data_IF_035531286297
#
_entry.id   IF_035531286297
#
_cell.length_a   1.000
_cell.length_b   1.000
_cell.length_c   1.000
_cell.angle_alpha   90.00
_cell.angle_beta   90.00
_cell.angle_gamma   90.00
#
_symmetry.space_group_name_H-M   'P 1'
#
loop_
_entity.id
_entity.type
_entity.pdbx_description
1 polymer ?
#
# COMPACT_ATOMS: atom_id res chain seq x y z
N UNK A 1 5.31 -19.02 61.47
CA UNK A 1 5.81 -19.63 60.33
C UNK A 1 4.91 -19.88 58.84
N UNK A 2 3.76 -20.82 58.94
CA UNK A 2 2.83 -21.02 57.50
C UNK A 2 2.11 -20.17 57.51
N UNK A 3 1.62 -18.82 58.46
CA UNK A 3 0.98 -17.70 57.51
C UNK A 3 2.15 -16.77 56.86
N UNK A 4 3.10 -17.25 57.00
CA UNK A 4 4.22 -16.48 55.81
C UNK A 4 4.50 -17.10 55.41
N UNK A 5 4.24 -18.22 54.87
CA UNK A 5 4.87 -19.24 53.61
C UNK A 5 3.58 -18.74 53.25
N UNK A 6 2.58 -18.60 53.16
CA UNK A 6 1.24 -18.73 52.45
C UNK A 6 1.08 -17.69 52.14
N UNK A 7 1.87 -16.28 52.65
CA UNK A 7 2.17 -15.09 52.22
C UNK A 7 2.70 -15.01 51.33
N UNK A 8 3.83 -15.09 51.02
CA UNK A 8 5.23 -15.31 50.20
C UNK A 8 4.21 -16.18 49.04
N UNK A 9 3.77 -17.33 48.83
CA UNK A 9 3.14 -18.02 47.57
C UNK A 9 1.96 -16.86 47.46
N UNK A 10 1.41 -16.40 48.05
CA UNK A 10 0.16 -15.04 47.77
C UNK A 10 0.61 -13.88 46.72
N UNK A 11 2.04 -13.31 47.28
CA UNK A 11 2.69 -12.41 46.75
C UNK A 11 3.16 -12.90 45.51
N UNK A 12 3.71 -13.80 45.24
CA UNK A 12 4.26 -14.82 44.16
C UNK A 12 3.29 -15.04 42.90
N UNK A 13 2.61 -15.45 42.97
CA UNK A 13 1.11 -15.64 42.40
C UNK A 13 0.46 -14.21 41.91
N UNK A 14 0.45 -13.03 42.54
CA UNK A 14 0.11 -12.38 42.31
C UNK A 14 0.81 -11.08 41.22
N UNK A 15 2.19 -11.19 41.75
CA UNK A 15 3.12 -11.00 40.11
C UNK A 15 3.27 -11.91 39.06
N UNK A 16 2.97 -12.61 39.27
CA UNK A 16 2.45 -14.05 38.01
C UNK A 16 1.42 -13.56 37.01
N UNK A 17 0.53 -13.18 37.87
CA UNK A 17 -0.98 -13.02 37.75
C UNK A 17 -0.80 -11.42 36.71
N UNK A 18 0.08 -10.31 37.34
CA UNK A 18 0.53 -9.12 37.15
C UNK A 18 0.80 -8.95 35.48
N UNK A 19 2.23 -9.99 35.55
CA UNK A 19 3.40 -10.08 34.30
C UNK A 19 2.77 -10.74 33.15
N UNK A 20 1.80 -11.76 33.64
CA UNK A 20 1.09 -12.44 32.09
C UNK A 20 -0.33 -11.32 31.63
N UNK A 21 -0.87 -10.44 32.41
CA UNK A 21 -1.84 -9.66 32.13
C UNK A 21 -1.12 -8.39 30.70
N UNK A 22 0.38 -7.92 31.54
CA UNK A 22 0.68 -7.06 30.62
C UNK A 22 1.18 -7.78 29.64
N UNK A 23 1.86 -8.95 29.71
CA UNK A 23 2.70 -9.59 28.44
C UNK A 23 1.10 -9.80 27.28
N UNK A 24 0.19 -10.04 27.74
CA UNK A 24 -1.14 -10.58 26.68
C UNK A 24 -1.43 -9.31 26.13
N UNK A 25 -1.30 -7.96 27.40
CA UNK A 25 -2.01 -6.46 26.62
C UNK A 25 -0.59 -6.29 25.61
N UNK A 26 0.36 -6.49 25.38
CA UNK A 26 1.73 -6.30 25.06
C UNK A 26 1.23 -6.65 23.95
N UNK A 27 1.12 -7.79 23.51
CA UNK A 27 1.37 -8.85 22.66
C UNK A 27 -0.66 -8.67 21.47
N UNK A 28 -1.12 -7.92 22.28
CA UNK A 28 -2.46 -7.74 21.60
C UNK A 28 -2.38 -6.45 20.92
N UNK A 29 -1.20 -5.42 21.29
CA UNK A 29 -1.09 -4.52 21.22
C UNK A 29 0.17 -4.73 19.75
N UNK A 30 1.03 -5.34 19.75
CA UNK A 30 1.73 -5.79 18.65
C UNK A 30 1.20 -6.43 17.58
N UNK A 31 -0.27 -7.11 17.91
CA UNK A 31 -1.01 -7.83 16.72
C UNK A 31 -1.81 -6.91 16.02
N UNK A 32 -2.23 -5.80 16.78
CA UNK A 32 -3.05 -4.49 16.64
C UNK A 32 -2.37 -3.84 15.29
N UNK A 33 -1.09 -3.47 15.47
CA UNK A 33 0.05 -2.87 15.19
C UNK A 33 0.22 -3.10 13.97
N UNK A 34 0.24 -4.80 13.81
CA UNK A 34 1.08 -5.55 12.55
C UNK A 34 0.36 -5.47 11.32
N UNK A 35 -0.99 -5.48 11.90
CA UNK A 35 -1.82 -6.10 11.13
C UNK A 35 -2.54 -4.39 9.70
N UNK A 36 -1.81 -3.21 10.23
CA UNK A 36 -2.36 -2.15 9.15
C UNK A 36 -0.99 -1.96 8.38
N UNK A 37 -1.70 -3.11 7.43
CA UNK A 37 -0.69 -2.64 6.22
C UNK A 37 -1.19 -1.76 5.38
N UNK A 38 -0.51 -0.60 5.24
CA UNK A 38 -1.02 0.64 4.28
C UNK A 38 -0.87 -0.09 2.90
N UNK A 39 -2.29 0.21 3.18
CA UNK A 39 -2.08 -0.11 1.10
C UNK A 39 -0.98 1.49 0.19
N UNK A 40 0.02 0.77 0.05
CA UNK A 40 1.08 1.52 -0.68
C UNK A 40 0.15 2.17 -2.01
N UNK A 41 0.35 3.75 -2.09
CA UNK A 41 -0.18 4.32 -3.10
C UNK A 41 -0.43 3.53 -4.47
N UNK A 42 -0.86 3.20 -5.65
CA UNK A 42 -0.12 2.89 -6.80
C UNK A 42 0.80 3.45 -7.22
N UNK A 43 1.85 3.29 -7.35
CA UNK A 43 3.19 4.09 -7.29
C UNK A 43 2.99 4.19 -9.36
N UNK A 44 3.13 6.18 -9.06
CA UNK A 44 2.67 6.70 -10.20
C UNK A 44 3.93 6.68 -11.05
N UNK A 45 3.47 7.36 -12.29
CA UNK A 45 4.72 7.25 -13.60
C UNK A 45 5.18 8.12 -13.95
N UNK A 46 5.77 8.96 -13.34
CA UNK A 46 5.81 10.62 -13.50
C UNK A 46 6.71 10.85 -14.53
N UNK A 47 7.80 10.33 -14.62
CA UNK A 47 8.36 10.40 -15.85
C UNK A 47 8.89 9.26 -16.96
N UNK A 48 9.52 9.47 -18.13
CA UNK A 48 10.02 8.54 -19.02
C UNK A 48 10.63 7.55 -18.55
N UNK A 49 10.66 6.78 -18.97
CA UNK A 49 10.84 5.36 -17.79
C UNK A 49 10.44 4.82 -16.59
N UNK A 50 9.43 5.63 -15.80
CA UNK A 50 8.76 5.58 -14.67
C UNK A 50 9.94 6.07 -13.61
N UNK A 51 9.41 5.70 -12.39
CA UNK A 51 9.89 6.38 -11.26
C UNK A 51 11.46 6.18 -11.07
N UNK A 52 12.13 4.89 -11.29
CA UNK A 52 13.26 4.34 -11.42
C UNK A 52 14.16 4.62 -12.74
N UNK A 53 13.54 5.33 -13.77
CA UNK A 53 13.88 5.07 -15.19
C UNK A 53 14.69 4.45 -15.49
N UNK A 54 14.04 3.05 -15.51
CA UNK A 54 13.93 1.46 -15.79
C UNK A 54 13.60 1.00 -16.98
N UNK A 55 12.38 1.50 -17.29
CA UNK A 55 10.96 1.10 -17.51
C UNK A 55 10.07 -0.11 -17.19
N UNK A 56 10.43 -0.48 -15.75
CA UNK A 56 9.87 -1.31 -15.11
C UNK A 56 8.75 -1.39 -14.08
N UNK A 57 7.56 -1.68 -14.10
CA UNK A 57 6.49 -1.23 -13.65
C UNK A 57 6.80 -2.44 -12.18
N UNK A 58 6.69 -2.41 -11.10
CA UNK A 58 6.32 -3.06 -9.30
C UNK A 58 4.99 -3.46 -9.49
N UNK A 59 4.14 -3.35 -10.44
CA UNK A 59 2.42 -4.07 -10.24
C UNK A 59 2.53 -5.44 -10.20
N UNK A 60 1.72 -6.13 -9.41
CA UNK A 60 2.10 -7.33 -9.61
C UNK A 60 0.27 -7.64 -9.52
N UNK A 61 -0.28 -9.24 -9.95
CA UNK A 61 -2.00 -9.60 -9.52
C UNK A 61 -2.00 -9.29 -10.60
N UNK A 62 -1.71 -8.32 -11.58
CA UNK A 62 -2.33 -8.20 -13.06
C UNK A 62 -2.76 -9.28 -13.59
N UNK A 63 -3.89 -9.40 -14.56
CA UNK A 63 -4.88 -10.20 -15.64
C UNK A 63 -3.68 -10.87 -16.93
N UNK A 64 -3.03 -11.97 -16.58
CA UNK A 64 -2.14 -12.36 -17.36
C UNK A 64 -3.16 -12.71 -18.90
N UNK A 65 -4.50 -12.59 -19.00
CA UNK A 65 -5.26 -12.82 -20.16
C UNK A 65 -6.45 -11.88 -19.93
N UNK A 66 -6.72 -11.44 -20.98
CA UNK A 66 -7.86 -10.85 -21.20
C UNK A 66 -9.17 -11.68 -21.21
N UNK A 67 -10.29 -11.38 -20.82
CA UNK A 67 -11.57 -12.54 -20.86
C UNK A 67 -12.19 -12.38 -22.53
N UNK A 68 -12.71 -12.73 -23.67
CA UNK A 68 -13.24 -12.28 -24.41
C UNK A 68 -13.72 -11.23 -24.99
N UNK A 69 -14.84 -10.58 -23.89
CA UNK A 69 -15.07 -9.04 -23.75
C UNK A 69 -14.00 -8.37 -23.74
N UNK A 70 -12.81 -8.57 -22.62
CA UNK A 70 -11.64 -7.33 -22.08
C UNK A 70 -12.80 -6.77 -20.79
N UNK A 71 -11.68 -5.77 -20.19
CA UNK A 71 -11.94 -5.00 -19.43
C UNK A 71 -13.27 -4.04 -20.19
N UNK A 72 -13.98 -3.71 -19.19
CA UNK A 72 -14.25 -2.32 -19.47
C UNK A 72 -13.88 -1.18 -19.77
N UNK A 73 -14.10 0.07 -20.84
CA UNK A 73 -13.86 0.82 -21.49
C UNK A 73 -14.43 2.11 -19.82
N UNK A 74 -13.32 2.69 -19.35
CA UNK A 74 -13.63 3.06 -17.82
C UNK A 74 -13.91 4.73 -18.78
N UNK A 75 -13.15 5.32 -19.24
CA UNK A 75 -13.12 6.76 -19.81
C UNK A 75 -12.07 6.64 -21.68
N UNK A 76 -12.22 7.82 -22.24
CA UNK A 76 -12.01 7.92 -23.54
C UNK A 76 -12.26 9.65 -23.42
N UNK A 77 -10.78 10.10 -23.95
CA UNK A 77 -10.66 11.70 -24.40
C UNK A 77 -10.81 11.31 -25.88
N UNK A 78 -11.04 12.24 -27.12
CA UNK A 78 -10.97 12.08 -28.32
C UNK A 78 -10.53 13.99 -28.68
N UNK A 79 -9.89 14.16 -29.75
CA UNK A 79 -9.49 15.60 -30.18
C UNK A 79 -8.30 15.96 -29.07
N UNK A 80 -7.14 14.74 -28.72
CA UNK A 80 -5.86 15.86 -28.00
C UNK A 80 -4.71 15.99 -29.33
N UNK A 81 -5.34 15.47 -30.42
CA UNK A 81 -3.88 15.81 -31.67
C UNK A 81 -3.19 14.71 -31.56
N UNK A 82 -1.89 14.45 -32.55
CA UNK A 82 -1.16 13.62 -33.19
C UNK A 82 0.12 13.95 -31.90
N UNK A 83 0.91 13.18 -31.55
CA UNK A 83 2.15 12.96 -30.79
C UNK A 83 3.07 11.91 -30.30
N UNK A 84 4.34 11.54 -30.16
CA UNK A 84 5.06 10.31 -29.55
C UNK A 84 5.34 10.89 -28.46
N UNK A 85 4.91 11.40 -27.79
CA UNK A 85 4.97 11.57 -26.16
C UNK A 85 4.27 10.36 -25.58
N UNK A 86 4.78 10.02 -24.29
CA UNK A 86 4.42 9.00 -23.82
C UNK A 86 3.81 9.58 -22.30
N UNK A 87 2.30 9.47 -22.15
CA UNK A 87 1.66 10.07 -20.99
C UNK A 87 2.40 9.90 -19.60
N UNK A 88 2.30 10.78 -18.74
CA UNK A 88 3.12 10.92 -17.62
C UNK A 88 1.66 10.85 -16.49
N UNK A 89 1.77 10.00 -15.68
CA UNK A 89 1.00 9.93 -14.28
C UNK A 89 1.29 10.30 -13.20
N UNK A 90 1.28 10.91 -12.20
CA UNK A 90 1.19 11.51 -10.69
C UNK A 90 -0.04 12.14 -10.33
N UNK A 91 -0.15 12.12 -8.91
CA UNK A 91 -1.08 12.43 -8.02
C UNK A 91 -2.20 12.50 -8.82
N UNK A 92 -2.81 11.38 -9.51
CA UNK A 92 -3.93 10.69 -9.63
C UNK A 92 -4.94 11.98 -10.77
N UNK A 93 -3.45 12.07 -11.74
CA UNK A 93 -3.87 12.85 -13.00
C UNK A 93 -2.80 12.14 -13.87
N UNK A 94 -3.47 12.32 -15.31
CA UNK A 94 -2.77 12.24 -16.20
C UNK A 94 -2.48 13.28 -16.93
N UNK A 95 -1.20 13.42 -17.52
CA UNK A 95 -0.15 14.56 -17.88
C UNK A 95 0.60 13.93 -19.51
N UNK A 96 0.61 15.19 -20.57
CA UNK A 96 1.09 14.63 -22.23
C UNK A 96 1.02 15.80 -22.46
N UNK A 97 2.11 15.12 -23.67
CA UNK A 97 2.24 16.54 -24.68
C UNK A 97 1.51 15.96 -26.21
N UNK A 98 1.05 16.85 -27.01
CA UNK A 98 0.52 17.16 -27.99
C UNK A 98 0.28 17.96 -29.42
N UNK A 99 0.59 17.32 -30.43
CA UNK A 99 0.37 18.87 -31.75
C UNK A 99 -0.87 18.48 -32.43
N UNK A 100 -1.75 20.02 -32.17
CA UNK A 100 -2.45 20.28 -32.72
C UNK A 100 -1.88 21.29 -34.09
N UNK A 101 -2.38 21.52 -35.10
CA UNK A 101 -2.50 22.95 -36.06
C UNK A 101 -0.97 23.18 -35.97
N UNK A 102 0.21 22.11 -35.74
CA UNK A 102 1.44 22.13 -35.86
C UNK A 102 2.15 23.22 -34.79
N UNK A 103 1.13 23.38 -33.45
CA UNK A 103 1.69 23.81 -32.22
C UNK A 103 1.71 23.00 -31.63
N UNK A 104 3.02 22.61 -30.12
CA UNK A 104 3.01 21.75 -29.48
C UNK A 104 2.16 22.20 -28.03
N UNK A 105 1.37 21.45 -27.46
CA UNK A 105 0.02 21.54 -26.31
C UNK A 105 0.31 20.40 -25.62
#
# INVERSE_FOLDING_TARGET
MQKYIDSLIAIRRSIRLFTQTAAHVLMIVVVAVAGVRAAEPPEDWPQWQGPDRNAISAERGLLQAWTETGPPLVWKIDGLGGGESTPSIAAGRIFGMSNRGGDEV
#
